data_IF_297183351025
#
_entry.id   IF_297183351025
#
_cell.length_a   1.000
_cell.length_b   1.000
_cell.length_c   1.000
_cell.angle_alpha   90.00
_cell.angle_beta   90.00
_cell.angle_gamma   90.00
#
_symmetry.space_group_name_H-M   'P 1'
#
loop_
_entity.id
_entity.type
_entity.pdbx_description
1 polymer ?
#
# COMPACT_ATOMS: atom_id res chain seq x y z
N UNK A 1 -27.07 5.99 -12.81
CA UNK A 1 -28.13 6.30 -11.29
C UNK A 1 -29.01 7.32 -11.12
N UNK A 2 -30.27 6.72 -9.88
CA UNK A 2 -31.41 7.68 -10.22
C UNK A 2 -30.94 9.06 -9.32
N UNK A 3 -31.71 10.47 -10.17
CA UNK A 3 -31.23 11.41 -9.63
C UNK A 3 -31.65 11.65 -8.58
N UNK A 4 -32.15 10.98 -7.84
CA UNK A 4 -33.08 11.24 -6.45
C UNK A 4 -31.85 10.72 -5.75
N UNK A 5 -31.09 9.39 -5.72
CA UNK A 5 -30.05 8.93 -5.06
C UNK A 5 -28.98 9.40 -5.24
N UNK A 6 -28.21 10.14 -6.39
CA UNK A 6 -27.10 10.97 -6.75
C UNK A 6 -27.03 12.14 -6.04
N UNK A 7 -28.30 12.62 -5.52
CA UNK A 7 -28.48 13.77 -4.58
C UNK A 7 -28.50 13.71 -3.48
N UNK A 8 -29.02 12.71 -3.24
CA UNK A 8 -28.76 11.87 -1.54
C UNK A 8 -27.96 11.86 -1.14
N UNK A 9 -26.81 11.29 -2.06
CA UNK A 9 -25.39 10.57 -1.58
C UNK A 9 -24.33 12.09 -1.32
N UNK A 10 -24.97 12.87 -2.71
CA UNK A 10 -23.73 14.25 -2.56
C UNK A 10 -24.40 15.06 -1.62
N UNK A 11 -25.77 15.53 -0.84
CA UNK A 11 -26.04 15.86 0.23
C UNK A 11 -25.56 15.63 1.54
N UNK A 12 -25.28 13.67 1.86
CA UNK A 12 -24.78 13.25 2.93
C UNK A 12 -23.05 13.64 2.97
N UNK A 13 -22.57 13.60 1.33
CA UNK A 13 -20.80 13.44 1.67
C UNK A 13 -20.95 14.98 2.00
N UNK A 14 -21.50 16.23 1.35
CA UNK A 14 -21.39 17.40 1.68
C UNK A 14 -21.71 18.01 3.46
N UNK A 15 -23.25 16.91 4.13
CA UNK A 15 -23.21 17.21 5.15
C UNK A 15 -21.58 16.84 6.22
N UNK A 16 -21.20 15.80 5.89
CA UNK A 16 -20.17 15.49 6.68
C UNK A 16 -18.80 16.40 6.80
N UNK A 17 -18.39 17.14 5.23
CA UNK A 17 -17.53 18.30 5.12
C UNK A 17 -17.93 19.01 5.99
N UNK A 18 -18.98 20.18 5.81
CA UNK A 18 -19.48 21.33 6.09
C UNK A 18 -20.08 21.21 7.56
N UNK A 19 -20.76 20.09 8.22
CA UNK A 19 -21.25 20.48 9.91
C UNK A 19 -19.94 19.43 10.73
N UNK A 20 -19.20 18.43 9.94
CA UNK A 20 -18.25 17.47 10.93
C UNK A 20 -16.94 18.38 10.61
N UNK A 21 -16.29 18.77 9.56
CA UNK A 21 -15.23 18.94 8.92
C UNK A 21 -14.33 18.11 8.54
N UNK A 22 -14.80 16.95 7.84
CA UNK A 22 -13.73 15.54 7.47
C UNK A 22 -13.24 16.18 6.27
N UNK A 23 -11.95 15.70 5.92
CA UNK A 23 -11.20 16.24 4.81
C UNK A 23 -11.11 15.05 3.49
N UNK A 24 -11.94 14.34 4.08
CA UNK A 24 -12.38 13.27 2.44
C UNK A 24 -12.89 11.74 2.76
N UNK A 25 -12.92 11.31 1.61
CA UNK A 25 -13.67 9.81 1.93
C UNK A 25 -13.18 8.82 1.35
N UNK A 26 -12.53 7.63 1.67
CA UNK A 26 -12.72 6.05 0.96
C UNK A 26 -14.05 5.41 0.91
N UNK A 27 -14.41 5.12 -0.82
CA UNK A 27 -15.19 4.76 -1.19
C UNK A 27 -15.24 3.18 -0.98
N UNK A 28 -16.03 2.45 -0.49
CA UNK A 28 -16.08 0.82 -0.45
C UNK A 28 -16.58 0.76 -1.36
N UNK A 29 -16.09 -0.33 -2.39
CA UNK A 29 -16.56 -0.93 -3.52
C UNK A 29 -16.92 -0.40 -4.46
N UNK A 30 -15.87 1.00 -4.73
CA UNK A 30 -16.41 1.94 -6.08
C UNK A 30 -16.65 1.89 -7.40
N UNK A 31 -16.07 0.60 -7.42
CA UNK A 31 -16.37 0.05 -9.02
C UNK A 31 -17.69 0.13 -9.59
N UNK A 32 -18.34 -0.41 -8.23
CA UNK A 32 -20.14 -0.35 -8.17
C UNK A 32 -20.47 0.75 -8.24
N UNK A 33 -20.21 2.08 -7.88
CA UNK A 33 -20.74 3.52 -8.29
C UNK A 33 -20.56 4.07 -9.39
N UNK A 34 -19.20 3.37 -10.05
CA UNK A 34 -18.72 4.02 -11.36
C UNK A 34 -19.42 3.55 -12.69
N UNK A 35 -20.24 2.46 -12.37
CA UNK A 35 -21.05 1.52 -13.44
C UNK A 35 -21.96 2.17 -14.15
N UNK A 36 -21.94 2.07 -15.49
CA UNK A 36 -22.39 2.41 -16.24
C UNK A 36 -23.29 1.33 -17.46
N UNK A 37 -24.66 0.76 -17.30
CA UNK A 37 -24.96 -0.02 -17.82
C UNK A 37 -24.03 -1.44 -18.01
N UNK A 38 -23.50 -1.75 -16.94
CA UNK A 38 -22.88 -3.38 -16.36
C UNK A 38 -21.10 -3.16 -16.70
N UNK A 39 -21.04 -2.24 -17.18
CA UNK A 39 -19.55 -1.48 -17.43
C UNK A 39 -18.73 -0.04 -16.64
N UNK A 40 -17.25 -0.73 -16.32
CA UNK A 40 -17.07 0.83 -15.44
C UNK A 40 -16.67 1.93 -16.37
N UNK A 41 -17.75 2.77 -16.29
CA UNK A 41 -17.18 4.42 -16.77
C UNK A 41 -17.13 5.46 -15.63
N UNK A 42 -15.83 5.70 -15.81
CA UNK A 42 -15.46 6.85 -14.92
C UNK A 42 -15.91 8.58 -14.65
N UNK A 43 -16.77 8.06 -16.40
CA UNK A 43 -17.87 9.59 -16.19
C UNK A 43 -19.43 8.75 -15.55
N UNK A 44 -19.58 8.33 -14.79
CA UNK A 44 -20.67 7.99 -14.55
C UNK A 44 -21.60 8.77 -13.58
N UNK A 45 -22.95 9.03 -13.84
CA UNK A 45 -23.82 10.39 -13.10
C UNK A 45 -23.42 10.58 -11.65
N UNK A 46 -23.13 9.44 -10.78
CA UNK A 46 -22.58 9.97 -9.67
C UNK A 46 -21.23 10.69 -9.60
N UNK A 47 -20.25 9.57 -10.06
CA UNK A 47 -18.58 10.21 -10.47
C UNK A 47 -18.98 11.62 -10.64
N UNK A 48 -19.46 11.89 -12.01
CA UNK A 48 -19.42 13.21 -12.30
C UNK A 48 -20.10 14.29 -11.66
N UNK A 49 -21.27 13.61 -10.76
CA UNK A 49 -21.46 14.46 -9.77
C UNK A 49 -20.71 15.28 -8.40
N UNK A 50 -19.72 13.86 -7.86
CA UNK A 50 -19.04 14.41 -7.04
C UNK A 50 -18.41 15.40 -7.29
N UNK A 51 -17.19 15.17 -8.20
CA UNK A 51 -16.03 15.47 -9.02
C UNK A 51 -16.53 16.95 -9.46
N UNK A 52 -17.96 17.65 -9.64
CA UNK A 52 -18.01 18.82 -10.49
C UNK A 52 -19.22 19.77 -8.82
N UNK A 53 -18.98 18.90 -7.99
CA UNK A 53 -18.97 19.71 -6.36
C UNK A 53 -18.82 20.70 -5.99
N UNK A 54 -18.80 21.79 -5.57
CA UNK A 54 -17.94 22.76 -5.10
C UNK A 54 -17.47 22.64 -4.00
N UNK A 55 -17.96 21.53 -2.88
CA UNK A 55 -17.13 21.28 -2.03
C UNK A 55 -16.88 20.02 -2.07
N UNK A 56 -17.11 19.05 -2.68
CA UNK A 56 -16.74 18.01 -2.54
C UNK A 56 -15.25 17.37 -3.20
N UNK A 57 -14.95 18.68 -4.62
CA UNK A 57 -14.11 18.36 -5.34
C UNK A 57 -12.83 18.80 -4.74
N UNK A 58 -12.94 19.57 -3.96
CA UNK A 58 -11.29 19.92 -3.22
C UNK A 58 -11.36 18.94 -1.62
N UNK A 59 -11.96 17.92 -2.11
CA UNK A 59 -12.14 16.70 -0.70
C UNK A 59 -10.58 16.12 -1.35
N UNK A 60 -10.44 14.77 -0.38
CA UNK A 60 -9.55 13.72 -0.50
C UNK A 60 -10.51 12.63 -1.27
N UNK A 61 -10.62 12.46 -2.71
CA UNK A 61 -11.51 11.07 -2.71
C UNK A 61 -10.75 9.85 -3.39
N UNK A 62 -11.38 8.81 -2.43
CA UNK A 62 -10.16 7.70 -2.58
C UNK A 62 -10.89 6.54 -2.82
N UNK A 63 -10.97 5.43 -3.79
CA UNK A 63 -11.85 4.75 -4.43
C UNK A 63 -10.90 3.29 -4.29
N UNK A 64 -11.28 2.50 -3.50
CA UNK A 64 -11.32 1.02 -3.91
C UNK A 64 -11.60 0.16 -4.79
N UNK A 65 -11.02 0.51 -6.16
CA UNK A 65 -11.41 0.23 -7.56
C UNK A 65 -11.83 -1.56 -7.86
N UNK A 66 -12.39 -2.31 -6.83
CA UNK A 66 -12.79 -3.20 -7.35
C UNK A 66 -14.54 -3.47 -7.06
N UNK A 67 -15.40 -4.45 -7.08
CA UNK A 67 -15.93 -4.93 -6.69
C UNK A 67 -16.24 -6.55 -7.05
N UNK A 68 -17.35 -7.01 -6.61
CA UNK A 68 -17.35 -8.24 -6.87
C UNK A 68 -17.99 -8.98 -8.20
N UNK A 69 -18.26 -7.98 -9.16
CA UNK A 69 -18.35 -7.76 -10.23
C UNK A 69 -17.17 -7.40 -11.60
N UNK A 70 -16.23 -6.92 -11.07
CA UNK A 70 -14.71 -6.31 -11.95
C UNK A 70 -13.89 -5.60 -10.97
N UNK A 71 -12.80 -5.15 -11.91
CA UNK A 71 -11.67 -5.00 -11.21
C UNK A 71 -11.29 -3.57 -12.10
N UNK A 72 -11.43 -2.21 -11.41
CA UNK A 72 -11.40 -0.90 -12.15
C UNK A 72 -10.22 -0.17 -11.81
N UNK A 73 -8.84 -0.54 -11.54
CA UNK A 73 -7.61 -0.21 -11.00
C UNK A 73 -7.55 1.14 -12.49
N UNK A 74 -7.47 2.35 -12.09
CA UNK A 74 -6.59 3.14 -13.34
C UNK A 74 -7.82 3.48 -13.77
N UNK A 75 -9.02 3.23 -13.42
CA UNK A 75 -10.50 3.44 -14.05
C UNK A 75 -10.82 4.96 -13.37
N UNK A 76 -10.57 5.39 -12.31
CA UNK A 76 -11.25 6.79 -11.98
C UNK A 76 -10.76 8.29 -12.59
N UNK A 77 -11.38 9.44 -12.77
CA UNK A 77 -10.88 10.31 -12.86
C UNK A 77 -10.01 11.04 -12.24
N UNK A 78 -9.33 11.94 -12.57
CA UNK A 78 -8.92 13.46 -11.73
C UNK A 78 -10.64 14.00 -11.11
N UNK A 79 -10.06 14.19 -10.10
CA UNK A 79 -9.13 14.00 -8.60
C UNK A 79 -9.08 12.69 -7.53
N UNK A 80 -9.78 11.95 -8.48
CA UNK A 80 -9.82 10.51 -7.44
C UNK A 80 -8.45 9.65 -7.20
N UNK A 81 -7.81 9.19 -6.27
CA UNK A 81 -7.28 8.59 -5.85
C UNK A 81 -7.54 6.76 -5.46
N UNK A 82 -6.27 6.10 -6.15
CA UNK A 82 -6.79 4.61 -5.90
C UNK A 82 -6.06 3.45 -4.82
N UNK A 83 -6.79 2.92 -4.71
CA UNK A 83 -5.76 1.61 -3.49
C UNK A 83 -5.63 0.93 -4.23
N UNK A 84 -3.58 1.02 -4.37
CA UNK A 84 -3.21 0.30 -5.34
C UNK A 84 -2.90 -1.31 -5.46
N UNK A 85 -3.53 -2.26 -5.30
CA UNK A 85 -3.30 -3.75 -5.01
C UNK A 85 -1.83 -3.81 -5.21
N UNK A 86 -1.93 -3.70 -7.10
CA UNK A 86 -0.92 -4.45 -7.95
C UNK A 86 1.07 -3.70 -7.34
N UNK A 87 0.70 -2.62 -6.25
CA UNK A 87 1.46 -2.81 -5.72
C UNK A 87 1.89 -3.23 -4.61
N UNK A 88 0.72 -3.49 -3.68
CA UNK A 88 0.58 -4.67 -2.72
C UNK A 88 1.25 -5.72 -3.16
N UNK A 89 1.11 -6.16 -3.24
CA UNK A 89 1.30 -8.03 -4.56
C UNK A 89 2.74 -7.79 -4.49
N UNK A 90 3.28 -6.84 -5.67
CA UNK A 90 4.69 -6.75 -5.95
C UNK A 90 5.70 -6.58 -5.12
N UNK A 91 5.43 -5.23 -4.16
CA UNK A 91 6.22 -5.58 -2.95
C UNK A 91 6.49 -6.87 -2.27
N UNK A 92 5.22 -7.49 -1.83
CA UNK A 92 4.99 -8.68 -1.00
C UNK A 92 5.85 -9.82 -1.48
N UNK A 93 5.64 -9.85 -2.81
CA UNK A 93 6.67 -10.75 -3.58
C UNK A 93 8.02 -10.60 -3.62
N UNK A 94 8.47 -9.71 -4.02
CA UNK A 94 9.64 -9.00 -3.70
C UNK A 94 10.00 -9.32 -2.45
N UNK A 95 9.95 -9.14 -1.18
CA UNK A 95 10.41 -9.67 -0.47
C UNK A 95 10.51 -10.69 -0.18
N UNK A 96 9.53 -11.38 -0.08
CA UNK A 96 8.56 -12.97 0.91
C UNK A 96 8.66 -13.94 -0.53
N UNK A 97 8.57 -13.83 -1.78
CA UNK A 97 8.71 -14.80 -2.97
C UNK A 97 9.73 -14.76 -3.86
N UNK A 98 10.22 -13.31 -3.89
CA UNK A 98 11.47 -13.45 -4.19
C UNK A 98 11.57 -14.02 -6.47
N UNK A 99 11.01 -15.49 -6.08
CA UNK A 99 11.32 -16.14 -8.09
C UNK A 99 10.73 -15.84 -9.02
N UNK A 100 9.99 -14.88 -8.94
CA UNK A 100 8.33 -14.56 -10.27
C UNK A 100 8.82 -13.21 -10.68
N UNK A 101 9.22 -12.98 -9.76
CA UNK A 101 9.37 -11.01 -10.43
C UNK A 101 10.66 -10.63 -11.00
N UNK A 102 10.04 -9.57 -12.14
CA UNK A 102 11.71 -9.15 -12.58
C UNK A 102 11.98 -7.65 -11.65
N UNK A 103 12.98 -7.44 -11.65
CA UNK A 103 13.37 -6.31 -11.02
C UNK A 103 12.47 -5.09 -11.46
N UNK A 104 12.03 -4.77 -12.82
CA UNK A 104 11.29 -4.14 -13.39
C UNK A 104 9.83 -3.98 -12.75
N UNK A 105 9.15 -4.96 -12.47
CA UNK A 105 8.12 -4.62 -12.04
C UNK A 105 7.76 -4.10 -10.51
N UNK A 106 9.22 -4.40 -9.64
CA UNK A 106 9.06 -3.51 -8.21
C UNK A 106 9.91 -1.86 -8.88
N UNK A 107 10.71 -1.80 -9.81
CA UNK A 107 11.02 -0.60 -10.42
C UNK A 107 9.55 0.11 -10.93
N UNK A 108 8.82 -0.81 -11.26
CA UNK A 108 7.66 0.51 -12.08
C UNK A 108 6.67 0.75 -10.69
N UNK A 109 6.48 0.15 -9.91
CA UNK A 109 5.81 0.04 -8.91
C UNK A 109 6.29 1.08 -7.33
N UNK A 110 7.86 1.27 -7.04
CA UNK A 110 8.44 2.49 -6.94
C UNK A 110 8.63 3.64 -7.10
N UNK A 111 8.60 3.65 -8.55
CA UNK A 111 8.52 5.03 -9.42
C UNK A 111 7.04 5.77 -9.40
N UNK A 112 5.90 4.54 -8.98
CA UNK A 112 4.75 5.58 -8.97
C UNK A 112 3.63 5.13 -9.86
N UNK A 113 3.71 4.18 -10.66
CA UNK A 113 2.89 2.74 -11.27
C UNK A 113 2.35 3.65 -12.55
N UNK A 114 3.40 3.81 -13.30
CA UNK A 114 3.00 4.83 -14.59
C UNK A 114 2.30 3.97 -15.35
N UNK A 115 2.41 2.53 -15.96
CA UNK A 115 1.49 1.69 -16.34
C UNK A 115 -0.03 1.63 -16.04
N UNK A 116 -0.26 2.37 -15.25
CA UNK A 116 -1.63 2.39 -14.44
C UNK A 116 -2.21 3.39 -14.08
N UNK A 117 -1.21 4.45 -13.53
CA UNK A 117 -1.59 6.23 -13.36
C UNK A 117 -0.99 7.33 -14.44
N UNK A 118 -0.91 6.69 -16.13
CA UNK A 118 -0.03 7.36 -16.62
C UNK A 118 -0.57 8.91 -16.89
N UNK A 119 -2.18 8.79 -16.85
CA UNK A 119 -2.56 10.47 -17.36
C UNK A 119 -2.81 11.30 -16.29
N UNK A 120 -2.80 11.04 -14.50
CA UNK A 120 -3.00 11.37 -13.15
C UNK A 120 -1.91 11.41 -12.35
N UNK A 121 -0.45 11.18 -12.91
CA UNK A 121 0.50 11.22 -12.14
C UNK A 121 0.46 10.26 -10.81
N UNK A 122 1.56 10.01 -9.93
CA UNK A 122 1.69 9.16 -8.85
C UNK A 122 1.04 9.44 -7.95
N UNK A 123 0.15 10.24 -7.38
CA UNK A 123 -0.20 10.65 -6.57
C UNK A 123 -1.90 9.81 -6.42
N UNK A 124 -2.12 9.57 -7.76
CA UNK A 124 -3.11 8.81 -8.13
C UNK A 124 -3.26 7.28 -7.15
N UNK A 125 -2.30 6.86 -7.14
CA UNK A 125 -1.44 5.38 -6.58
C UNK A 125 -1.56 5.93 -4.41
N UNK A 126 -2.48 4.94 -4.16
CA UNK A 126 -2.05 4.86 -2.69
C UNK A 126 -1.73 3.83 -2.87
N UNK A 127 -0.45 3.48 -1.94
CA UNK A 127 0.28 2.11 -2.13
C UNK A 127 0.55 1.91 -0.63
N UNK A 128 -0.06 0.44 -0.59
CA UNK A 128 -0.25 0.01 0.56
C UNK A 128 0.50 -1.31 0.54
N UNK A 129 1.18 -2.14 1.91
CA UNK A 129 1.47 -3.46 2.12
C UNK A 129 0.20 -3.89 3.09
N UNK A 130 -0.68 -3.46 3.56
CA UNK A 130 -1.87 -4.61 4.34
C UNK A 130 -2.72 -3.32 4.65
N UNK A 131 -4.05 -3.64 4.83
CA UNK A 131 -5.15 -2.75 4.99
C UNK A 131 -6.29 -3.68 6.00
N UNK A 132 -7.16 -3.04 6.65
CA UNK A 132 -8.54 -3.46 7.25
C UNK A 132 -9.15 -5.24 7.06
N UNK A 133 -8.56 -5.11 5.37
CA UNK A 133 -8.54 -6.48 4.74
C UNK A 133 -7.65 -7.49 4.98
N UNK A 134 -7.41 -8.67 4.78
CA UNK A 134 -6.57 -9.63 4.97
C UNK A 134 -5.19 -9.29 5.96
N UNK A 135 -4.05 -9.88 6.00
CA UNK A 135 -3.19 -10.20 7.04
C UNK A 135 -2.21 -8.91 7.39
N UNK A 136 -2.07 -8.62 8.44
CA UNK A 136 -1.29 -7.62 9.25
C UNK A 136 0.09 -7.85 8.83
N UNK A 137 1.13 -6.50 8.94
CA UNK A 137 2.35 -6.56 8.56
C UNK A 137 2.93 -7.90 9.31
N UNK A 138 2.80 -8.18 10.87
CA UNK A 138 3.51 -8.93 11.26
C UNK A 138 2.88 -10.51 10.74
N UNK A 139 1.61 -10.66 10.53
CA UNK A 139 0.88 -11.67 10.19
C UNK A 139 1.70 -12.41 8.72
N UNK A 140 1.87 -11.48 7.93
CA UNK A 140 2.66 -11.28 6.28
C UNK A 140 3.42 -12.30 6.40
N UNK A 141 4.78 -12.34 7.53
CA UNK A 141 6.18 -13.29 8.04
C UNK A 141 5.65 -14.39 9.02
N UNK A 142 4.88 -14.06 9.62
CA UNK A 142 4.21 -15.16 10.50
C UNK A 142 3.37 -16.48 10.10
N UNK A 143 2.75 -15.99 8.97
CA UNK A 143 1.78 -16.95 8.80
C UNK A 143 1.48 -17.46 6.99
N UNK A 144 1.71 -18.62 6.83
CA UNK A 144 1.56 -19.12 5.03
C UNK A 144 0.10 -18.97 4.89
N UNK A 145 -0.81 -19.29 6.05
CA UNK A 145 -2.01 -19.95 5.49
C UNK A 145 -2.60 -18.86 6.51
N UNK A 146 -4.14 -18.92 6.18
CA UNK A 146 -4.80 -17.75 7.08
C UNK A 146 -6.08 -18.78 7.99
N UNK A 147 -5.90 -18.74 9.35
CA UNK A 147 -6.82 -18.85 9.99
C UNK A 147 -7.86 -18.29 10.58
N UNK A 148 -8.85 -18.42 9.76
CA UNK A 148 -10.51 -17.73 10.25
C UNK A 148 -11.55 -18.42 10.28
N UNK A 149 -10.84 -19.63 11.32
CA UNK A 149 -11.93 -20.60 12.28
C UNK A 149 -12.74 -19.87 13.16
N UNK A 150 -12.22 -19.12 13.79
CA UNK A 150 -13.24 -18.23 14.73
C UNK A 150 -13.98 -17.17 14.04
N UNK A 151 -14.32 -17.50 12.57
CA UNK A 151 -14.79 -16.37 12.37
C UNK A 151 -16.46 -17.59 12.24
N UNK A 152 -16.49 -18.94 12.50
CA UNK A 152 -17.39 -19.62 12.04
C UNK A 152 -18.35 -19.97 10.48
N UNK A 153 -16.97 -19.76 9.71
CA UNK A 153 -16.96 -19.45 8.40
C UNK A 153 -16.56 -21.16 7.64
N UNK A 154 -15.35 -21.81 8.45
CA UNK A 154 -15.21 -23.35 8.38
C UNK A 154 -13.56 -22.59 7.35
N UNK A 155 -13.09 -21.41 7.81
CA UNK A 155 -12.02 -20.95 7.27
C UNK A 155 -12.10 -20.77 5.74
N UNK A 156 -13.42 -20.66 5.16
CA UNK A 156 -13.75 -20.54 3.77
C UNK A 156 -13.89 -18.85 3.07
N UNK A 157 -13.54 -18.17 4.31
CA UNK A 157 -13.83 -16.44 4.36
C UNK A 157 -12.59 -16.17 4.28
N UNK A 158 -11.90 -14.69 3.82
CA UNK A 158 -10.94 -14.11 3.21
C UNK A 158 -10.38 -14.33 1.87
N UNK A 159 -8.91 -14.05 1.69
CA UNK A 159 -8.07 -14.12 0.36
C UNK A 159 -7.78 -15.83 0.84
N UNK A 160 -7.24 -16.73 -0.31
CA UNK A 160 -6.12 -17.84 -0.33
C UNK A 160 -4.80 -17.16 -0.45
N UNK A 161 -4.62 -16.25 -1.33
CA UNK A 161 -3.76 -15.33 -1.79
C UNK A 161 -3.04 -14.32 -1.19
N UNK A 162 -2.05 -14.61 0.21
CA UNK A 162 -1.66 -13.33 1.17
C UNK A 162 -0.58 -13.27 0.54
N UNK A 163 0.43 -14.05 -0.40
CA UNK A 163 1.56 -13.35 -0.75
C UNK A 163 2.33 -13.62 0.41
N UNK A 164 2.44 -14.51 1.64
CA UNK A 164 3.09 -14.36 3.14
C UNK A 164 4.17 -15.45 2.81
N UNK A 165 4.84 -15.15 3.84
CA UNK A 165 5.78 -16.07 4.34
C UNK A 165 6.07 -16.77 5.50
N UNK A 166 6.21 -17.47 6.11
CA UNK A 166 6.36 -17.65 8.01
C UNK A 166 7.63 -18.21 8.37
N UNK A 167 8.82 -17.91 7.08
CA UNK A 167 10.04 -17.96 7.24
C UNK A 167 10.47 -19.75 8.00
N UNK A 168 9.38 -20.53 7.82
CA UNK A 168 9.65 -21.95 8.38
C UNK A 168 8.92 -22.32 9.88
N UNK A 169 8.27 -21.07 10.35
CA UNK A 169 7.56 -21.62 11.73
C UNK A 169 6.23 -20.83 11.44
N UNK A 170 4.91 -21.51 11.52
CA UNK A 170 3.77 -21.12 11.51
C UNK A 170 3.28 -20.25 12.64
N UNK A 171 2.96 -19.36 12.98
CA UNK A 171 2.58 -18.70 14.14
C UNK A 171 3.98 -17.81 14.85
N UNK A 172 3.46 -17.37 16.39
CA UNK A 172 4.69 -17.14 17.32
C UNK A 172 5.55 -17.97 17.75
N UNK A 173 7.13 -17.49 18.00
CA UNK A 173 7.77 -18.52 18.08
C UNK A 173 8.95 -17.49 19.10
N UNK A 174 9.88 -18.37 19.72
CA UNK A 174 11.05 -18.10 20.40
C UNK A 174 12.55 -17.87 20.15
N UNK A 175 12.28 -18.23 18.90
CA UNK A 175 13.68 -18.33 18.20
C UNK A 175 14.10 -16.97 17.43
N UNK A 176 14.70 -16.63 18.27
CA UNK A 176 15.50 -14.88 18.19
C UNK A 176 16.13 -14.87 16.60
N UNK A 177 16.51 -15.57 16.21
CA UNK A 177 17.09 -15.84 14.38
C UNK A 177 15.78 -15.38 13.63
N UNK A 178 14.86 -16.32 14.12
CA UNK A 178 13.39 -16.05 13.01
C UNK A 178 12.97 -14.54 13.36
N UNK A 179 12.54 -13.83 14.56
CA UNK A 179 12.04 -12.99 14.81
C UNK A 179 13.07 -11.27 14.41
N UNK A 180 14.20 -12.25 14.60
CA UNK A 180 14.77 -10.71 13.62
C UNK A 180 14.76 -10.71 12.16
N UNK A 181 14.67 -11.98 11.81
CA UNK A 181 14.52 -12.12 10.24
C UNK A 181 13.03 -11.18 9.84
N UNK A 182 12.40 -11.73 10.64
CA UNK A 182 10.93 -11.58 10.99
C UNK A 182 10.74 -9.38 10.58
N UNK A 183 11.67 -8.79 11.87
CA UNK A 183 11.74 -7.92 11.77
C UNK A 183 12.21 -6.92 10.84
N UNK A 184 13.41 -7.66 10.39
CA UNK A 184 14.27 -7.04 9.34
C UNK A 184 13.48 -6.78 8.07
N UNK A 185 12.28 -8.10 7.93
CA UNK A 185 11.54 -7.84 6.37
C UNK A 185 10.49 -6.51 6.87
N UNK A 186 9.69 -6.45 8.19
CA UNK A 186 8.99 -5.41 8.32
C UNK A 186 9.41 -4.22 8.26
N UNK A 187 10.37 -4.02 8.46
CA UNK A 187 11.75 -2.94 8.43
C UNK A 187 11.79 -2.44 6.58
N UNK A 188 11.79 -3.93 5.84
CA UNK A 188 12.47 -3.53 4.67
C UNK A 188 11.08 -3.50 3.48
N UNK A 189 10.03 -4.04 4.41
CA UNK A 189 8.31 -3.80 3.76
C UNK A 189 8.18 -2.12 3.82
N UNK A 190 8.13 -1.55 4.80
CA UNK A 190 7.84 -0.30 5.13
C UNK A 190 9.04 0.74 5.14
N UNK A 191 9.69 -0.02 4.36
CA UNK A 191 11.03 1.31 3.24
C UNK A 191 10.67 1.40 2.19
N UNK A 192 10.02 0.18 1.32
CA UNK A 192 9.58 0.06 0.30
C UNK A 192 8.53 0.93 -0.13
N UNK A 193 7.43 0.88 1.24
CA UNK A 193 5.97 1.83 1.08
C UNK A 193 6.58 3.17 1.29
N UNK A 194 7.20 4.07 2.21
CA UNK A 194 7.77 4.85 2.56
C UNK A 194 8.90 5.63 1.45
N UNK A 195 9.40 4.74 0.70
CA UNK A 195 10.19 5.69 0.16
C UNK A 195 9.61 5.46 -2.11
N UNK A 196 8.45 4.72 -1.70
CA UNK A 196 8.06 4.91 -3.31
C UNK A 196 7.39 6.18 -3.81
N UNK A 197 7.45 6.36 -5.19
CA UNK A 197 6.18 7.25 -5.34
C UNK A 197 5.22 7.28 -5.15
N UNK A 198 4.21 8.10 -5.24
CA UNK A 198 2.57 7.69 -4.48
C UNK A 198 2.44 8.06 -3.08
N UNK A 199 1.25 8.02 -2.64
CA UNK A 199 0.50 8.26 -1.26
C UNK A 199 0.71 7.13 -0.05
N UNK A 200 1.22 6.90 0.56
CA UNK A 200 1.61 5.71 1.22
C UNK A 200 0.72 5.52 2.32
N UNK A 201 -0.09 4.61 2.59
CA UNK A 201 -1.12 4.12 3.29
C UNK A 201 -0.35 3.15 4.39
N UNK A 202 -0.95 3.57 5.33
CA UNK A 202 -0.38 2.34 6.81
C UNK A 202 -1.81 1.99 7.76
N UNK A 203 -1.73 0.48 7.37
CA UNK A 203 -2.67 0.06 8.19
C UNK A 203 -2.16 0.53 9.98
N UNK A 204 -3.23 0.83 11.13
CA UNK A 204 -2.93 1.46 12.45
C UNK A 204 -2.45 0.17 12.72
N UNK A 205 -1.30 0.03 13.61
CA UNK A 205 -0.87 -0.87 14.54
C UNK A 205 0.16 -1.85 13.80
N UNK A 206 0.14 -1.78 12.42
CA UNK A 206 1.41 -2.32 12.08
C UNK A 206 2.46 -2.14 12.43
N UNK A 207 2.65 -0.04 13.02
CA UNK A 207 3.66 0.38 13.17
C UNK A 207 4.28 -0.41 14.96
N UNK A 208 3.10 -1.11 15.22
CA UNK A 208 3.66 -1.56 16.75
C UNK A 208 3.52 -2.78 16.58
N UNK A 209 3.89 -3.40 15.57
CA UNK A 209 3.54 -5.04 15.54
C UNK A 209 2.97 -5.74 15.96
N UNK A 210 1.80 -5.34 15.61
CA UNK A 210 -0.05 -6.05 15.49
C UNK A 210 -0.22 -6.71 15.27
N UNK A 211 -0.63 -8.12 15.27
CA UNK A 211 -1.46 -9.85 14.97
C UNK A 211 -2.66 -9.60 14.88
N UNK A 212 -3.22 -10.41 13.84
CA UNK A 212 -4.63 -10.95 13.82
C UNK A 212 -4.78 -12.45 14.32
N UNK A 213 -3.53 -13.01 14.63
CA UNK A 213 -3.25 -14.15 15.19
C UNK A 213 -3.76 -15.13 13.73
N UNK A 214 -3.15 -14.59 12.56
CA UNK A 214 -3.31 -15.69 11.34
C UNK A 214 -5.03 -15.26 10.39
N UNK A 215 -5.33 -14.12 11.43
CA UNK A 215 -6.86 -14.31 10.74
C UNK A 215 -6.66 -13.16 9.54
N UNK A 216 -6.97 -13.08 8.39
CA UNK A 216 -6.93 -12.22 7.19
C UNK A 216 -8.43 -11.92 6.99
N UNK A 217 -9.24 -12.13 7.87
CA UNK A 217 -10.81 -11.29 7.81
C UNK A 217 -11.10 -11.05 9.21
N UNK A 218 -10.94 -10.16 9.24
CA UNK A 218 -11.07 -9.11 10.63
C UNK A 218 -12.75 -9.10 10.94
N UNK A 219 -13.46 -8.52 10.05
CA UNK A 219 -14.31 -7.87 10.44
C UNK A 219 -15.82 -9.06 11.22
N UNK A 220 -15.06 -10.26 11.26
CA UNK A 220 -16.35 -11.06 11.98
C UNK A 220 -15.58 -11.39 13.18
N UNK A 221 -14.55 -11.39 13.81
CA UNK A 221 -13.56 -11.86 15.04
C UNK A 221 -14.54 -11.63 16.14
N UNK A 222 -14.39 -12.54 16.90
CA UNK A 222 -15.22 -12.36 18.18
C UNK A 222 -15.13 -11.04 19.01
N UNK A 223 -15.75 -10.23 19.72
CA UNK A 223 -15.13 -9.35 20.43
C UNK A 223 -14.51 -9.51 21.68
N UNK A 224 -14.24 -10.64 22.31
CA UNK A 224 -13.56 -11.51 22.92
C UNK A 224 -12.14 -11.87 22.49
N UNK A 225 -11.91 -11.82 21.37
CA UNK A 225 -10.48 -11.76 20.91
C UNK A 225 -9.99 -10.57 20.45
N UNK A 226 -10.85 -9.59 19.74
CA UNK A 226 -10.99 -7.96 19.30
C UNK A 226 -10.33 -7.39 20.91
N UNK A 227 -10.69 -7.35 21.81
CA UNK A 227 -10.98 -6.67 23.08
C UNK A 227 -10.28 -7.74 23.95
N UNK A 228 -9.93 -8.59 24.08
CA UNK A 228 -9.12 -9.16 25.35
C UNK A 228 -7.30 -9.11 24.59
N UNK A 229 -6.96 -8.40 24.58
CA UNK A 229 -5.41 -8.03 24.14
C UNK A 229 -4.25 -8.22 25.11
N UNK A 230 -5.16 -8.65 26.64
CA UNK A 230 -4.35 -8.35 27.52
C UNK A 230 -3.58 -9.49 27.95
N UNK A 231 -4.01 -10.68 27.43
CA UNK A 231 -2.83 -12.08 27.58
C UNK A 231 -1.74 -12.62 26.63
N UNK A 232 -2.62 -12.86 25.25
CA UNK A 232 -2.16 -13.39 24.71
C UNK A 232 -1.74 -13.68 23.13
N UNK A 233 -1.59 -12.23 22.25
CA UNK A 233 -2.45 -11.81 21.28
C UNK A 233 -2.84 -10.46 20.67
N UNK A 234 -2.37 -9.39 20.66
CA UNK A 234 -2.94 -8.34 20.09
C UNK A 234 -4.08 -8.51 19.49
N UNK A 235 -5.06 -9.38 19.41
CA UNK A 235 -5.83 -9.63 19.26
C UNK A 235 -6.78 -8.44 18.92
N UNK A 236 -7.60 -8.66 16.74
CA UNK A 236 -8.02 -7.68 16.66
C UNK A 236 -8.13 -6.53 16.44
N UNK A 237 -8.54 -5.38 17.03
CA UNK A 237 -8.89 -4.11 16.44
C UNK A 237 -8.12 -3.66 18.01
N UNK A 238 -7.56 -3.98 18.76
CA UNK A 238 -7.06 -3.66 20.47
C UNK A 238 -5.28 -3.10 20.14
N UNK A 239 -5.52 -1.68 20.53
CA UNK A 239 -3.69 -1.72 20.06
C UNK A 239 -3.13 -1.87 21.67
N UNK A 240 -2.19 -2.92 21.98
CA UNK A 240 -1.27 -2.84 23.30
C UNK A 240 -0.22 -1.80 23.26
N UNK A 241 -0.11 -0.66 23.40
CA UNK A 241 0.96 0.44 23.52
C UNK A 241 2.27 -0.07 24.70
N UNK A 242 1.62 -1.01 25.38
CA UNK A 242 2.82 -1.58 26.19
C UNK A 242 3.81 -2.44 25.49
N UNK A 243 3.37 -3.12 24.21
CA UNK A 243 3.83 -4.40 23.65
C UNK A 243 4.07 -3.96 22.42
N UNK A 244 4.45 -2.50 22.33
CA UNK A 244 5.26 -1.89 21.06
C UNK A 244 6.88 -1.99 20.70
N UNK A 245 6.32 -2.72 19.35
CA UNK A 245 8.33 -3.01 19.02
C UNK A 245 8.87 -1.32 18.55
N UNK A 246 9.23 -1.02 19.48
CA UNK A 246 9.96 0.37 19.79
C UNK A 246 10.86 0.28 18.29
N UNK A 247 11.88 -0.64 17.61
CA UNK A 247 12.99 -0.45 16.73
C UNK A 247 11.88 -0.35 15.46
N UNK A 248 10.85 -0.99 15.03
CA UNK A 248 9.95 -0.75 14.04
C UNK A 248 9.38 0.35 13.98
N UNK A 249 8.35 1.19 15.12
CA UNK A 249 7.94 2.35 14.88
C UNK A 249 8.99 3.33 14.82
N UNK A 250 10.39 3.49 15.75
CA UNK A 250 11.60 4.65 15.05
C UNK A 250 11.79 4.46 14.00
N UNK A 251 11.62 3.51 13.26
CA UNK A 251 12.58 2.94 11.64
C UNK A 251 11.84 3.57 10.53
N UNK A 252 10.05 3.27 11.33
CA UNK A 252 9.09 4.25 9.99
C UNK A 252 8.89 5.55 10.71
N UNK A 253 9.52 6.33 11.90
CA UNK A 253 9.08 7.49 11.92
C UNK A 253 10.81 7.88 11.15
N UNK A 254 12.06 7.34 11.46
CA UNK A 254 13.10 8.03 10.41
C UNK A 254 12.48 7.99 9.26
N UNK A 255 12.12 6.70 8.73
CA UNK A 255 12.06 6.97 7.15
C UNK A 255 11.13 8.18 6.77
N UNK A 256 9.87 8.44 7.43
CA UNK A 256 8.76 9.27 7.09
C UNK A 256 9.47 10.46 7.18
N UNK A 257 10.44 11.02 8.42
CA UNK A 257 11.23 11.91 7.94
C UNK A 257 11.80 12.29 6.94
N UNK A 258 12.93 11.20 6.34
CA UNK A 258 13.62 10.88 5.12
C UNK A 258 12.58 11.58 3.98
N UNK A 259 11.37 11.01 3.87
CA UNK A 259 10.36 11.19 3.05
C UNK A 259 10.02 12.66 3.01
N UNK A 260 9.44 13.14 4.33
CA UNK A 260 9.31 14.56 4.10
C UNK A 260 10.35 15.71 3.68
N UNK A 261 11.22 15.41 3.82
CA UNK A 261 12.82 16.67 3.50
C UNK A 261 13.49 16.12 2.25
N UNK A 262 13.25 14.85 1.61
CA UNK A 262 13.95 14.44 0.23
C UNK A 262 13.27 14.20 -0.78
N UNK A 263 11.69 13.72 -0.13
CA UNK A 263 11.04 12.69 -1.54
C UNK A 263 9.35 14.00 -1.85
N UNK A 264 9.21 14.33 -0.87
CA UNK A 264 7.75 15.23 -0.84
C UNK A 264 7.88 16.15 -2.10
N UNK A 265 8.48 17.06 -2.79
CA UNK A 265 8.63 17.87 -3.61
C UNK A 265 8.86 17.30 -4.85
N UNK A 266 9.47 15.94 -5.26
CA UNK A 266 10.03 15.61 -6.43
C UNK A 266 9.06 14.38 -6.72
N UNK A 267 8.06 13.97 -6.25
CA UNK A 267 7.51 12.77 -6.66
C UNK A 267 5.69 13.20 -6.63
N UNK A 268 5.96 14.49 -7.39
CA UNK A 268 4.33 15.06 -8.13
C UNK A 268 4.49 14.20 -8.87
N UNK A 269 5.69 14.28 -9.66
CA UNK A 269 5.28 13.88 -11.22
C UNK A 269 6.08 12.44 -11.34
N UNK A 270 5.91 12.01 -12.41
CA UNK A 270 6.41 10.99 -12.96
C UNK A 270 7.87 10.72 -13.39
N UNK A 271 9.12 9.93 -12.45
CA UNK A 271 10.53 10.36 -13.10
C UNK A 271 10.56 9.80 -14.76
N UNK A 272 11.54 10.46 -15.35
CA UNK A 272 11.71 10.31 -16.88
C UNK A 272 13.11 9.97 -17.01
N UNK A 273 13.92 9.82 -16.33
CA UNK A 273 15.04 9.60 -16.48
C UNK A 273 16.03 10.10 -17.05
N UNK A 274 15.53 11.78 -17.43
CA UNK A 274 15.76 12.76 -18.03
C UNK A 274 16.92 13.22 -16.94
N UNK A 275 18.24 14.19 -17.30
CA UNK A 275 19.15 15.22 -17.17
C UNK A 275 18.76 15.78 -16.76
N UNK A 276 18.80 16.53 -15.59
CA UNK A 276 18.14 17.80 -14.92
C UNK A 276 19.19 18.70 -15.47
N UNK A 277 18.91 19.98 -15.84
CA UNK A 277 20.25 20.74 -16.76
C UNK A 277 20.75 21.88 -16.00
N UNK A 278 20.04 21.50 -14.51
CA UNK A 278 20.90 22.81 -13.65
C UNK A 278 21.94 21.81 -12.72
N UNK A 279 21.10 20.38 -12.28
CA UNK A 279 22.15 19.47 -11.13
C UNK A 279 23.43 18.63 -12.37
N UNK A 280 22.90 18.50 -13.55
CA UNK A 280 23.79 17.64 -14.57
C UNK A 280 22.86 15.98 -14.15
N UNK A 281 22.57 15.72 -13.42
CA UNK A 281 22.05 14.37 -12.80
C UNK A 281 20.56 13.78 -13.33
N UNK A 282 20.38 12.78 -13.45
CA UNK A 282 19.39 12.21 -13.96
C UNK A 282 17.81 12.56 -12.55
N UNK A 283 16.84 12.78 -12.94
CA UNK A 283 15.66 12.71 -12.27
C UNK A 283 15.50 11.62 -11.22
N UNK A 284 15.84 10.01 -11.78
CA UNK A 284 15.51 9.06 -11.25
C UNK A 284 16.93 8.15 -12.03
N UNK A 285 17.74 7.34 -11.46
CA UNK A 285 18.71 6.55 -12.13
C UNK A 285 19.28 4.97 -11.47
N UNK A 286 18.92 3.87 -12.03
CA UNK A 286 18.84 2.58 -11.62
C UNK A 286 20.02 1.67 -10.99
N UNK A 287 20.51 1.53 -10.66
CA UNK A 287 21.38 0.75 -10.75
C UNK A 287 21.52 -0.89 -10.15
N UNK A 288 22.51 -1.78 -10.80
CA UNK A 288 22.65 -3.06 -10.62
C UNK A 288 23.48 -3.13 -9.71
N UNK A 289 23.69 -4.70 -9.06
CA UNK A 289 24.18 -4.54 -7.97
C UNK A 289 25.89 -4.63 -7.45
N UNK A 290 26.58 -4.77 -9.07
CA UNK A 290 28.07 -4.73 -9.27
C UNK A 290 27.94 -3.29 -9.23
N UNK A 291 26.84 -2.03 -9.00
CA UNK A 291 27.47 -0.56 -8.86
C UNK A 291 27.09 0.14 -10.61
N UNK A 292 26.82 -0.55 -11.28
CA UNK A 292 26.47 0.14 -12.80
C UNK A 292 25.16 0.00 -13.21
N UNK A 293 24.84 1.25 -14.01
CA UNK A 293 23.72 1.37 -14.33
C UNK A 293 22.61 -0.06 -14.91
N UNK A 294 21.53 0.29 -14.55
CA UNK A 294 20.59 -1.20 -14.83
C UNK A 294 20.57 -0.95 -16.88
N UNK A 295 20.99 -1.93 -17.34
CA UNK A 295 21.05 -2.38 -18.81
C UNK A 295 19.92 -3.33 -19.07
N UNK A 296 19.27 -3.65 -20.24
CA UNK A 296 18.41 -4.23 -21.24
C UNK A 296 18.40 -5.27 -20.41
N UNK A 297 19.96 -5.91 -20.09
CA UNK A 297 19.58 -7.38 -19.77
C UNK A 297 19.35 -7.61 -18.25
N UNK A 298 19.88 -6.98 -17.57
CA UNK A 298 19.43 -6.73 -16.08
C UNK A 298 17.99 -5.67 -15.57
N UNK A 299 17.29 -5.59 -16.49
CA UNK A 299 16.12 -5.82 -16.20
C UNK A 299 14.92 -6.88 -16.52
N UNK A 300 15.13 -7.62 -17.55
CA UNK A 300 15.05 -9.09 -17.31
C UNK A 300 15.29 -10.06 -16.86
N UNK A 301 16.53 -10.04 -15.92
CA UNK A 301 16.72 -10.89 -14.98
C UNK A 301 15.21 -11.37 -13.62
N UNK A 302 15.11 -12.56 -13.85
CA UNK A 302 13.93 -12.71 -13.18
C UNK A 302 14.58 -13.18 -11.57
N UNK A 303 16.04 -13.60 -11.14
CA UNK A 303 16.84 -13.96 -9.92
C UNK A 303 16.98 -12.97 -9.61
N UNK A 304 17.37 -12.00 -9.78
CA UNK A 304 17.27 -10.64 -9.00
C UNK A 304 16.76 -9.82 -8.27
N UNK A 305 16.75 -9.85 -7.09
CA UNK A 305 16.08 -9.50 -5.79
C UNK A 305 16.66 -8.30 -5.09
N UNK A 306 17.24 -7.87 -6.30
CA UNK A 306 17.97 -6.59 -5.81
C UNK A 306 17.31 -5.53 -6.81
N UNK A 307 17.20 -4.17 -6.29
CA UNK A 307 16.83 -2.77 -7.01
C UNK A 307 17.57 -2.07 -6.06
N UNK A 308 18.28 -1.02 -6.96
CA UNK A 308 19.18 0.31 -6.50
C UNK A 308 18.83 1.25 -7.33
N UNK A 309 18.58 2.67 -6.54
CA UNK A 309 18.14 3.98 -7.51
C UNK A 309 18.70 4.88 -6.22
N UNK A 310 18.86 5.80 -7.60
CA UNK A 310 19.25 7.26 -6.95
C UNK A 310 18.25 8.45 -7.28
N UNK A 311 17.81 8.77 -6.36
CA UNK A 311 17.19 10.08 -6.85
C UNK A 311 17.42 11.43 -6.85
N UNK A 312 17.39 12.09 -7.71
CA UNK A 312 18.03 13.83 -7.45
C UNK A 312 16.83 14.58 -6.79
N UNK A 313 17.19 14.76 -5.40
CA UNK A 313 16.95 15.28 -4.62
C UNK A 313 17.16 16.80 -4.27
N UNK A 314 15.65 17.27 -3.50
CA UNK A 314 16.28 18.98 -3.57
C UNK A 314 17.00 19.25 -2.52
N UNK A 315 17.31 20.60 -2.90
CA UNK A 315 18.75 21.18 -1.96
C UNK A 315 19.94 20.67 -2.91
N UNK A 316 20.17 20.00 -3.63
CA UNK A 316 21.62 20.19 -4.33
C UNK A 316 21.73 18.33 -4.16
N UNK A 317 20.93 17.28 -3.12
CA UNK A 317 21.16 16.20 -2.19
C UNK A 317 20.85 14.94 -3.47
N UNK A 318 21.51 13.81 -3.19
CA UNK A 318 21.02 12.78 -3.59
C UNK A 318 20.39 11.86 -3.15
N UNK A 319 19.64 11.20 -3.00
CA UNK A 319 18.54 10.33 -2.21
C UNK A 319 19.25 8.96 -2.76
N UNK A 320 20.36 8.12 -2.33
CA UNK A 320 19.98 6.90 -3.08
C UNK A 320 19.54 5.39 -2.21
N UNK A 321 18.88 4.44 -2.56
CA UNK A 321 17.67 3.46 -2.12
C UNK A 321 18.39 2.49 -2.47
N UNK A 322 18.49 1.53 -1.58
CA UNK A 322 19.15 0.40 -2.05
C UNK A 322 17.98 -1.47 -1.23
N UNK A 323 16.65 -1.72 -2.09
CA UNK A 323 16.13 -2.75 -1.88
C UNK A 323 17.00 -4.37 -2.01
N UNK A 324 17.21 -4.50 -1.21
CA UNK A 324 18.06 -5.83 -0.92
C UNK A 324 17.13 -7.09 -0.60
N UNK A 325 16.54 -7.79 -1.42
CA UNK A 325 16.20 -9.06 -0.67
C UNK A 325 16.66 -10.27 -1.13
N UNK A 326 18.26 -10.55 -1.42
CA UNK A 326 19.12 -11.54 -1.85
C UNK A 326 19.60 -12.10 -0.24
N UNK A 327 19.58 -13.56 -0.25
CA UNK A 327 19.89 -13.80 1.30
C UNK A 327 22.03 -13.56 1.47
#
# INVERSE_FOLDING_TARGET
SRPFVVRMITDSLRWWCEAIGIDGFRFDLASALARRRGEIDGVSALIVAIVSDPVLRERKLIAEPWDVQGYALGAFPYPWREWNDQYRDVVRKFWLHGYTLKSGDMATRVSGSHDIFFYRGPNSSINFLTAHDGFTLADLTMYSEKHNEANAEGNRDGTNNNHSWNLGVEGPTDNQNILEQRLRLHKSLMASLVMSAGVPMLLMGDELGRTQAGSNNAYSLNPELNWDATENFGGGWALSWDKRENDLSDSIAALSSIRAKYLSEIIDEFFTGSIDQGTKRKDIAWFHRDGLEMGANSWQDNSLRYLAFMLDATHKQSLFVILNGDK
#
